data_IF_492073079389
#
_entry.id   IF_492073079389
#
_cell.length_a   1.000
_cell.length_b   1.000
_cell.length_c   1.000
_cell.angle_alpha   90.00
_cell.angle_beta   90.00
_cell.angle_gamma   90.00
#
_symmetry.space_group_name_H-M   'P 1'
#
loop_
_entity.id
_entity.type
_entity.pdbx_description
1 polymer ?
#
# COMPACT_ATOMS: atom_id res chain seq x y z
N UNK A 1 3.70 -11.40 68.43
CA UNK A 1 2.66 -11.05 67.26
C UNK A 1 3.56 -11.01 66.12
N UNK A 2 3.30 -11.95 65.18
CA UNK A 2 3.95 -11.78 63.79
C UNK A 2 2.84 -11.53 62.39
N UNK A 3 3.09 -10.46 62.24
CA UNK A 3 2.53 -9.76 61.31
C UNK A 3 3.19 -10.69 59.90
N UNK A 4 2.31 -11.07 59.30
CA UNK A 4 2.34 -11.43 57.79
C UNK A 4 2.57 -10.20 56.73
N UNK A 5 3.45 -10.42 56.50
CA UNK A 5 3.26 -9.18 55.15
C UNK A 5 2.83 -10.11 53.53
N UNK A 6 1.89 -9.13 53.29
CA UNK A 6 0.98 -10.47 51.95
C UNK A 6 1.77 -9.53 50.76
N UNK A 7 2.58 -10.56 50.13
CA UNK A 7 3.23 -9.71 48.62
C UNK A 7 2.25 -10.22 47.37
N UNK A 8 0.92 -9.10 46.95
CA UNK A 8 0.79 -9.44 46.19
C UNK A 8 1.66 -9.39 44.64
N UNK A 9 1.79 -10.28 43.55
CA UNK A 9 2.33 -9.98 42.69
C UNK A 9 1.11 -10.06 41.73
N UNK A 10 1.56 -8.87 41.22
CA UNK A 10 0.67 -8.32 39.87
C UNK A 10 1.24 -9.03 38.47
N UNK A 11 1.16 -10.55 38.47
CA UNK A 11 1.64 -11.27 36.73
C UNK A 11 0.59 -10.36 36.08
N UNK A 12 1.16 -8.97 35.30
CA UNK A 12 1.06 -9.00 33.79
C UNK A 12 1.01 -9.29 32.68
N UNK A 13 -0.45 -10.73 32.70
CA UNK A 13 -0.14 -11.45 30.83
C UNK A 13 -0.29 -10.49 29.93
N UNK A 14 0.88 -10.26 29.48
CA UNK A 14 1.68 -9.79 28.12
C UNK A 14 0.87 -10.16 27.50
N UNK A 15 -0.88 -10.26 26.70
CA UNK A 15 -1.17 -11.08 25.72
C UNK A 15 -0.78 -10.46 24.17
N UNK A 16 0.11 -11.59 23.62
CA UNK A 16 -0.23 -11.62 22.43
C UNK A 16 -0.93 -11.37 21.96
N UNK A 17 -1.83 -10.25 21.12
CA UNK A 17 -2.25 -9.75 20.07
C UNK A 17 -1.90 -9.97 19.04
N UNK A 18 -3.51 -11.04 18.20
CA UNK A 18 -2.74 -11.89 16.85
C UNK A 18 -2.82 -10.49 16.25
N UNK A 19 -1.84 -10.17 14.74
CA UNK A 19 -2.12 -9.06 14.18
C UNK A 19 -3.56 -9.53 13.39
N UNK A 20 -4.17 -8.39 13.41
CA UNK A 20 -5.55 -8.57 12.57
C UNK A 20 -5.22 -7.91 11.46
N UNK A 21 -6.01 -8.43 10.28
CA UNK A 21 -5.78 -8.32 8.83
C UNK A 21 -7.42 -7.73 8.17
N UNK A 22 -7.09 -6.56 7.57
CA UNK A 22 -8.29 -5.96 7.27
C UNK A 22 -8.19 -5.76 5.60
N UNK A 23 -9.64 -5.68 5.03
CA UNK A 23 -9.41 -5.53 3.78
C UNK A 23 -10.01 -4.20 3.30
N UNK A 24 -9.81 -2.90 2.69
CA UNK A 24 -10.35 -1.84 1.87
C UNK A 24 -10.90 -2.11 0.33
N UNK A 25 -11.71 -2.15 0.65
CA UNK A 25 -12.80 -1.74 -0.98
C UNK A 25 -13.27 -3.22 -1.34
N UNK A 26 -14.06 -3.66 -2.64
CA UNK A 26 -14.87 -4.51 -2.38
C UNK A 26 -13.90 -5.26 -3.99
N UNK A 27 -13.09 -4.94 -4.18
CA UNK A 27 -12.25 -5.89 -5.78
C UNK A 27 -13.37 -5.92 -6.79
N UNK A 28 -13.99 -5.01 -7.02
CA UNK A 28 -14.97 -5.14 -8.22
C UNK A 28 -14.87 -4.66 -9.02
N UNK A 29 -13.77 -4.24 -9.55
CA UNK A 29 -13.38 -3.95 -10.73
C UNK A 29 -11.54 -4.67 -10.99
N UNK A 30 -11.13 -4.55 -12.30
CA UNK A 30 -10.08 -4.92 -12.11
C UNK A 30 -8.66 -4.19 -13.36
N UNK A 31 -7.75 -3.97 -13.57
CA UNK A 31 -6.91 -3.62 -14.79
C UNK A 31 -6.95 -4.48 -15.57
N UNK A 32 -6.69 -3.90 -17.00
CA UNK A 32 -6.63 -5.00 -17.80
C UNK A 32 -5.00 -5.11 -18.06
N UNK A 33 -4.91 -6.11 -19.42
CA UNK A 33 -3.22 -6.10 -19.57
C UNK A 33 -2.44 -4.50 -20.01
N UNK A 34 -2.65 -3.62 -20.48
CA UNK A 34 -2.45 -2.60 -21.01
C UNK A 34 -2.24 -0.90 -20.29
N UNK A 35 -3.97 -1.25 -19.17
CA UNK A 35 -4.34 -0.60 -18.41
C UNK A 35 -4.37 -0.54 -16.94
N UNK A 36 -4.11 0.73 -16.50
CA UNK A 36 -3.82 1.26 -14.96
C UNK A 36 -4.99 1.75 -14.27
N UNK A 37 -5.37 1.86 -12.53
CA UNK A 37 -3.98 1.30 -12.21
C UNK A 37 -3.41 0.34 -11.66
N UNK A 38 -2.06 -0.14 -11.76
CA UNK A 38 -1.24 -1.18 -11.89
C UNK A 38 -0.42 -1.29 -10.96
N UNK A 39 -0.02 -1.61 -9.72
CA UNK A 39 0.86 -1.56 -8.58
C UNK A 39 2.13 -2.39 -9.35
N UNK A 40 1.97 -3.83 -9.98
CA UNK A 40 2.64 -4.68 -11.05
C UNK A 40 2.52 -4.44 -12.08
N UNK A 41 2.36 -2.94 -13.14
CA UNK A 41 1.84 -2.75 -14.01
C UNK A 41 3.49 -2.43 -15.01
N UNK A 42 3.69 -3.78 -15.74
CA UNK A 42 4.96 -3.88 -16.77
C UNK A 42 5.05 -3.33 -17.53
N UNK A 43 3.34 -3.18 -18.48
CA UNK A 43 2.89 -2.23 -19.63
C UNK A 43 4.33 -1.03 -20.64
N UNK A 44 4.94 -0.47 -19.12
CA UNK A 44 5.75 0.95 -19.20
C UNK A 44 7.22 0.08 -18.65
N UNK A 45 8.19 0.45 -18.91
CA UNK A 45 9.41 0.11 -18.34
C UNK A 45 9.40 0.06 -16.88
N UNK A 46 8.26 1.15 -16.25
CA UNK A 46 8.52 1.66 -14.88
C UNK A 46 7.35 2.57 -14.91
N UNK A 47 6.33 2.10 -13.36
CA UNK A 47 5.36 3.33 -12.98
C UNK A 47 5.53 3.28 -11.54
N UNK A 48 4.97 4.57 -11.43
CA UNK A 48 4.88 5.12 -9.74
C UNK A 48 3.44 5.48 -9.97
N UNK A 49 2.72 5.07 -8.67
CA UNK A 49 1.84 5.33 -8.21
C UNK A 49 1.35 5.70 -6.86
N UNK A 50 0.57 6.67 -6.90
CA UNK A 50 0.26 7.18 -5.20
C UNK A 50 -1.20 7.05 -5.27
N UNK A 51 -1.47 6.14 -3.67
CA UNK A 51 -2.64 6.01 -3.58
C UNK A 51 -3.53 6.50 -2.07
N UNK A 52 -4.35 6.67 -2.31
CA UNK A 52 -4.79 7.33 -0.62
C UNK A 52 -5.92 6.57 -0.42
N UNK A 53 -6.12 6.32 0.78
CA UNK A 53 -7.12 5.59 1.27
C UNK A 53 -7.99 6.51 2.73
N UNK A 54 -8.77 6.78 2.45
CA UNK A 54 -9.26 7.77 3.97
C UNK A 54 -9.30 7.29 4.96
N UNK A 55 -9.19 7.59 6.46
CA UNK A 55 -9.69 7.53 7.38
C UNK A 55 -10.82 6.88 7.90
N UNK A 56 -11.59 7.63 7.25
CA UNK A 56 -13.18 6.96 7.63
C UNK A 56 -13.50 5.41 6.35
N UNK A 57 -12.90 4.73 5.39
CA UNK A 57 -12.81 3.73 5.17
C UNK A 57 -11.90 2.63 5.87
N UNK A 58 -10.67 3.17 6.53
CA UNK A 58 -9.65 2.15 7.13
C UNK A 58 -10.89 2.04 8.68
N UNK A 59 -11.11 3.35 9.32
CA UNK A 59 -12.19 2.68 10.32
C UNK A 59 -12.84 1.80 10.05
N UNK A 60 -14.14 2.50 9.24
CA UNK A 60 -15.21 1.38 8.70
C UNK A 60 -15.09 -0.21 8.67
N UNK A 61 -13.39 0.04 7.82
CA UNK A 61 -12.86 -1.66 8.20
C UNK A 61 -12.61 -2.16 9.14
N UNK A 62 -12.57 -1.64 10.23
CA UNK A 62 -12.23 -2.30 11.88
C UNK A 62 -10.85 -1.77 11.90
N UNK A 63 -10.15 -0.89 10.99
CA UNK A 63 -9.03 -0.80 11.31
C UNK A 63 -8.57 0.21 12.51
N UNK A 64 -7.80 -0.52 13.47
CA UNK A 64 -7.84 0.47 14.83
C UNK A 64 -6.72 1.21 14.91
N UNK A 65 -6.19 2.76 15.43
CA UNK A 65 -5.08 3.16 15.17
C UNK A 65 -3.70 2.19 15.58
N UNK A 66 -2.79 2.17 15.08
CA UNK A 66 -1.63 1.34 15.63
C UNK A 66 -0.80 1.47 14.44
N UNK A 67 -0.15 0.46 14.63
CA UNK A 67 1.17 -0.61 13.89
C UNK A 67 0.36 -1.16 12.60
N UNK A 68 0.88 -0.53 11.39
CA UNK A 68 0.81 -1.82 10.39
C UNK A 68 2.10 -1.97 9.87
N UNK A 69 2.31 -3.37 10.07
CA UNK A 69 3.23 -4.52 9.80
C UNK A 69 3.60 -4.99 8.29
N UNK A 70 2.00 -4.63 7.40
CA UNK A 70 2.22 -5.11 6.46
C UNK A 70 0.66 -4.60 4.93
N UNK A 71 1.82 -4.83 4.31
CA UNK A 71 0.49 -4.31 2.84
C UNK A 71 0.06 -5.54 2.33
N UNK A 72 -0.79 -5.24 1.18
CA UNK A 72 -1.26 -6.57 0.28
C UNK A 72 -1.75 -5.97 -1.11
N UNK A 73 -1.52 -6.48 -2.09
CA UNK A 73 -2.34 -6.04 -3.51
C UNK A 73 -3.23 -7.21 -4.04
N UNK A 74 -4.33 -7.71 -4.18
CA UNK A 74 -5.46 -8.67 -4.85
C UNK A 74 -4.56 -9.02 -6.09
N UNK A 75 -3.89 -9.77 -6.77
CA UNK A 75 -3.43 -10.59 -8.21
C UNK A 75 -4.52 -11.47 -8.25
N UNK A 76 -5.19 -11.12 -9.68
CA UNK A 76 -5.95 -11.67 -10.39
C UNK A 76 -5.56 -12.45 -11.10
N UNK A 77 -4.49 -11.96 -11.77
CA UNK A 77 -3.71 -12.60 -12.76
C UNK A 77 -2.44 -12.10 -13.02
N UNK A 78 -0.84 -13.05 -12.34
CA UNK A 78 -0.01 -12.33 -12.20
C UNK A 78 0.44 -12.51 -13.85
N UNK A 79 1.57 -11.86 -14.16
CA UNK A 79 2.15 -11.17 -15.55
C UNK A 79 3.89 -12.58 -15.44
N UNK A 80 4.16 -12.53 -13.97
CA UNK A 80 5.76 -13.00 -13.95
C UNK A 80 7.15 -13.12 -14.09
N UNK A 81 6.95 -11.81 -14.18
CA UNK A 81 8.12 -11.23 -14.73
C UNK A 81 8.75 -9.83 -13.61
N UNK A 82 9.89 -10.11 -13.08
CA UNK A 82 10.26 -9.87 -12.29
C UNK A 82 9.87 -8.05 -12.31
N UNK A 83 9.74 -6.97 -11.60
CA UNK A 83 9.37 -5.31 -11.22
C UNK A 83 10.96 -4.90 -10.73
N UNK A 84 12.01 -4.81 -11.35
CA UNK A 84 12.64 -4.32 -10.66
C UNK A 84 12.76 -3.28 -9.64
N UNK A 85 13.86 -3.37 -8.81
CA UNK A 85 13.19 -2.13 -7.41
C UNK A 85 12.55 -1.69 -6.81
N UNK A 86 11.48 -2.91 -7.25
CA UNK A 86 9.67 -2.40 -6.38
C UNK A 86 9.96 -2.18 -4.93
N UNK A 87 8.96 -1.17 -4.77
CA UNK A 87 9.37 -0.06 -3.47
C UNK A 87 8.05 0.25 -3.28
N UNK A 88 7.90 0.09 -1.75
CA UNK A 88 6.64 0.70 -1.46
C UNK A 88 6.67 1.87 0.06
N UNK A 89 6.33 3.41 -0.18
CA UNK A 89 6.56 4.15 0.61
C UNK A 89 4.92 4.57 1.11
N UNK A 90 4.77 4.98 2.24
CA UNK A 90 3.50 5.38 3.09
C UNK A 90 4.09 6.82 3.62
N UNK A 91 2.83 7.47 3.82
CA UNK A 91 2.91 8.38 5.05
C UNK A 91 1.38 9.03 5.31
N UNK A 92 1.26 9.87 5.93
CA UNK A 92 -0.12 10.46 6.52
C UNK A 92 -0.35 12.13 5.78
N UNK A 93 -2.18 12.07 5.86
CA UNK A 93 -1.95 13.66 4.94
C UNK A 93 -3.32 13.45 5.75
N UNK A 94 -3.99 14.79 5.83
CA UNK A 94 -5.15 15.74 6.94
C UNK A 94 -6.03 14.44 6.11
N UNK A 95 -7.12 14.06 7.24
CA UNK A 95 -8.20 13.41 6.58
C UNK A 95 -9.62 14.87 5.62
N UNK A 96 -9.93 13.97 4.22
CA UNK A 96 -10.53 14.33 3.45
C UNK A 96 -9.80 15.29 2.28
N UNK A 97 -8.23 14.88 2.64
CA UNK A 97 -7.48 15.17 1.27
C UNK A 97 -7.59 14.72 -0.35
N UNK A 98 -7.79 15.93 -1.07
CA UNK A 98 -8.15 15.60 -2.65
C UNK A 98 -6.39 15.41 -3.34
N UNK A 99 -6.62 14.17 -3.45
CA UNK A 99 -5.22 13.66 -4.17
C UNK A 99 -5.09 14.04 -5.56
N UNK A 100 -4.40 15.65 -5.83
CA UNK A 100 -4.14 16.34 -7.21
C UNK A 100 -2.82 15.71 -7.55
N UNK A 101 -1.79 16.09 -7.30
CA UNK A 101 -0.15 16.45 -7.10
C UNK A 101 0.51 14.88 -5.76
N UNK A 102 1.59 14.65 -6.53
CA UNK A 102 2.64 14.18 -5.68
C UNK A 102 2.64 14.83 -4.15
N UNK A 103 2.73 13.41 -3.16
CA UNK A 103 2.46 14.04 -1.58
C UNK A 103 4.16 13.71 -1.32
N UNK A 104 4.92 14.57 -0.91
CA UNK A 104 6.34 14.65 -1.22
C UNK A 104 6.48 13.84 0.74
N UNK A 105 7.35 13.45 0.83
CA UNK A 105 8.15 12.86 1.84
C UNK A 105 7.63 11.42 2.65
N UNK A 106 7.51 10.70 1.68
CA UNK A 106 6.84 9.30 2.33
C UNK A 106 8.02 8.81 2.55
N UNK A 107 7.74 7.70 3.73
CA UNK A 107 8.69 6.91 4.18
C UNK A 107 8.43 5.72 3.31
N UNK A 108 9.77 5.45 3.10
CA UNK A 108 10.04 4.05 2.68
C UNK A 108 9.55 3.27 3.59
N UNK A 109 9.16 2.16 3.54
CA UNK A 109 8.83 0.69 4.02
C UNK A 109 8.46 -0.69 3.44
N UNK A 110 8.79 -0.21 2.30
CA UNK A 110 9.43 -2.00 1.73
C UNK A 110 10.27 -1.63 0.49
N UNK A 111 11.21 -2.68 0.06
CA UNK A 111 12.41 -2.39 -1.19
C UNK A 111 13.38 -1.18 -0.55
N UNK A 112 13.67 -0.60 -1.87
CA UNK A 112 13.81 -1.14 -3.11
C UNK A 112 14.19 -2.62 -3.47
N UNK A 113 13.59 -3.74 -4.11
CA UNK A 113 13.91 -4.89 -4.09
C UNK A 113 13.20 -5.75 -5.79
N UNK A 114 13.91 -6.69 -6.16
CA UNK A 114 12.88 -7.19 -7.30
C UNK A 114 12.26 -8.15 -6.45
N UNK A 115 11.02 -8.26 -7.55
CA UNK A 115 9.54 -8.52 -6.77
C UNK A 115 8.94 -8.85 -7.81
N UNK A 116 8.58 -10.31 -8.12
CA UNK A 116 7.50 -10.59 -9.04
C UNK A 116 6.27 -11.19 -8.20
N UNK A 117 4.97 -10.75 -8.73
CA UNK A 117 4.36 -11.02 -8.22
C UNK A 117 3.39 -12.40 -8.48
N UNK A 118 2.37 -13.20 -7.95
CA UNK A 118 1.46 -14.29 -7.92
C UNK A 118 0.50 -14.10 -7.50
N UNK A 119 -0.40 -15.09 -8.53
CA UNK A 119 -2.13 -15.02 -8.18
C UNK A 119 -2.73 -15.20 -7.19
N UNK A 120 -3.56 -13.92 -6.65
CA UNK A 120 -4.03 -13.81 -4.95
C UNK A 120 -3.07 -12.88 -4.31
N UNK A 121 -3.19 -12.88 -2.82
CA UNK A 121 -2.87 -11.93 -2.64
C UNK A 121 -1.01 -11.80 -2.40
N UNK A 122 -0.55 -10.38 -2.69
CA UNK A 122 0.48 -10.40 -2.52
C UNK A 122 1.10 -9.81 -1.30
N UNK A 123 1.11 -10.32 -0.32
CA UNK A 123 1.72 -9.13 0.81
C UNK A 123 2.71 -8.91 1.08
N UNK A 124 3.66 -7.55 1.22
CA UNK A 124 4.44 -7.21 1.62
C UNK A 124 4.79 -6.82 3.51
N UNK A 125 5.66 -7.54 3.84
CA UNK A 125 5.64 -7.44 5.39
C UNK A 125 6.87 -5.86 5.46
N UNK A 126 6.38 -5.01 6.04
CA UNK A 126 6.86 -4.04 6.01
C UNK A 126 8.22 -3.92 6.84
N UNK A 127 9.64 -3.28 6.45
CA UNK A 127 10.69 -3.11 7.07
C UNK A 127 11.01 -2.83 8.25
N UNK A 128 9.85 -1.93 8.30
CA UNK A 128 9.48 -1.55 10.10
C UNK A 128 8.40 -1.11 9.87
N UNK A 129 7.61 -0.99 10.98
CA UNK A 129 6.16 -0.56 11.27
C UNK A 129 5.78 0.76 11.15
N UNK A 130 4.77 0.97 10.08
CA UNK A 130 4.05 2.44 9.69
C UNK A 130 2.51 2.39 11.38
N UNK A 131 3.12 4.05 12.17
CA UNK A 131 2.11 4.00 12.84
C UNK A 131 1.54 4.64 12.00
N UNK A 132 -0.67 4.02 12.16
CA UNK A 132 -1.41 5.19 11.89
C UNK A 132 -2.00 5.79 13.15
N UNK A 133 -2.30 7.08 13.01
CA UNK A 133 -2.87 7.80 14.26
C UNK A 133 -4.54 7.70 14.38
N UNK A 134 -5.14 6.90 13.47
CA UNK A 134 -6.71 6.42 13.65
C UNK A 134 -7.18 7.63 13.02
N UNK A 135 -6.92 8.65 12.35
CA UNK A 135 -7.73 9.93 12.02
C UNK A 135 -7.11 10.81 10.49
N UNK A 136 -5.86 10.27 10.48
CA UNK A 136 -5.49 10.88 8.88
C UNK A 136 -5.43 9.96 7.92
N UNK A 137 -5.45 10.03 6.89
CA UNK A 137 -6.24 9.67 5.35
C UNK A 137 -4.56 9.22 5.30
N UNK A 138 -4.59 7.90 4.46
CA UNK A 138 -3.21 7.42 4.36
C UNK A 138 -2.55 7.43 3.01
N UNK A 139 -1.92 8.02 2.54
CA UNK A 139 -0.84 7.49 1.23
C UNK A 139 -0.29 6.11 1.08
N UNK A 140 -0.16 5.81 0.27
CA UNK A 140 0.55 4.47 -0.41
C UNK A 140 1.07 4.64 -1.62
N UNK A 141 2.57 4.63 -1.92
CA UNK A 141 2.85 4.40 -3.05
C UNK A 141 3.52 3.24 -3.54
N UNK A 142 3.69 2.75 -4.55
CA UNK A 142 4.39 2.01 -4.97
C UNK A 142 5.24 2.35 -6.55
N UNK A 143 6.64 2.02 -6.59
CA UNK A 143 6.97 2.39 -7.96
C UNK A 143 8.21 1.29 -7.78
N UNK A 144 8.49 1.22 -9.36
CA UNK A 144 9.60 0.36 -10.46
C UNK A 144 10.06 0.84 -11.54
N UNK A 145 11.18 0.07 -11.96
CA UNK A 145 12.00 0.27 -12.87
C UNK A 145 12.70 -0.32 -13.78
N UNK A 146 11.69 -1.11 -14.52
CA UNK A 146 12.74 -2.02 -15.18
C UNK A 146 13.03 -1.28 -16.71
N UNK A 147 14.16 -2.28 -17.43
CA UNK A 147 14.76 -1.62 -18.65
C UNK A 147 13.80 -2.42 -19.90
N UNK A 148 12.99 -2.50 -19.85
CA UNK A 148 11.63 -3.33 -20.73
C UNK A 148 10.76 -3.59 -20.34
N UNK A 149 9.65 -3.14 -21.12
CA UNK A 149 8.19 -3.55 -21.15
C UNK A 149 7.80 -5.39 -21.24
N UNK A 150 6.67 -5.72 -20.90
CA UNK A 150 6.03 -6.89 -21.20
C UNK A 150 4.37 -6.62 -20.94
N UNK A 151 3.83 -6.57 -19.64
CA UNK A 151 2.49 -6.49 -19.62
C UNK A 151 1.72 -6.10 -18.50
N UNK A 152 0.95 -5.85 -17.65
CA UNK A 152 0.61 -5.80 -16.39
C UNK A 152 0.06 -6.66 -15.82
N UNK A 153 0.30 -7.11 -14.66
CA UNK A 153 -0.64 -7.91 -13.92
C UNK A 153 -2.35 -7.51 -13.56
N UNK A 154 -2.99 -8.02 -13.52
CA UNK A 154 -4.32 -7.97 -13.30
C UNK A 154 -4.59 -8.08 -11.84
N UNK A 155 -5.07 -6.68 -11.34
CA UNK A 155 -4.97 -6.76 -9.67
C UNK A 155 -6.56 -6.29 -9.60
N UNK A 156 -7.07 -6.76 -8.38
CA UNK A 156 -8.42 -6.62 -8.28
C UNK A 156 -8.72 -5.28 -7.72
N UNK A 157 -9.45 -4.38 -7.76
CA UNK A 157 -9.34 -2.68 -7.69
C UNK A 157 -10.95 -2.60 -7.17
N UNK A 158 -11.26 -1.67 -6.34
CA UNK A 158 -12.07 -0.78 -6.16
C UNK A 158 -12.57 0.21 -6.38
N UNK A 159 -14.00 0.71 -7.65
CA UNK A 159 -14.29 2.10 -7.81
C UNK A 159 -14.25 3.02 -6.30
N UNK A 160 -14.02 4.52 -6.76
CA UNK A 160 -13.81 5.17 -5.92
C UNK A 160 -15.06 6.93 -6.44
N UNK A 161 -15.59 7.43 -5.20
CA UNK A 161 -16.14 8.44 -6.27
C UNK A 161 -15.55 9.83 -6.12
N UNK A 162 -13.97 9.40 -5.76
CA UNK A 162 -13.08 10.42 -6.01
C UNK A 162 -11.80 9.99 -6.63
N UNK A 163 -10.92 10.95 -6.98
CA UNK A 163 -9.41 10.68 -7.46
C UNK A 163 -8.61 9.72 -6.35
N UNK A 164 -8.80 8.53 -6.32
CA UNK A 164 -8.03 7.34 -5.44
C UNK A 164 -6.48 7.36 -5.94
N UNK A 165 -6.35 7.62 -7.56
CA UNK A 165 -4.67 6.91 -7.76
C UNK A 165 -4.39 8.12 -8.85
N UNK A 166 -2.61 8.49 -8.11
CA UNK A 166 -1.55 8.78 -9.03
C UNK A 166 -0.88 7.78 -9.80
N UNK A 167 -1.06 8.54 -11.22
CA UNK A 167 0.06 7.83 -12.10
C UNK A 167 1.04 8.41 -12.58
N UNK A 168 2.31 7.76 -12.78
CA UNK A 168 3.14 8.32 -13.80
C UNK A 168 3.58 7.08 -14.28
N UNK A 169 3.90 7.17 -15.69
CA UNK A 169 4.68 5.78 -16.18
C UNK A 169 5.40 6.19 -17.33
N UNK A 170 6.38 5.92 -17.85
CA UNK A 170 7.41 5.54 -18.95
C UNK A 170 8.37 4.55 -19.24
N UNK A 171 8.81 4.47 -20.53
CA UNK A 171 9.58 4.05 -20.73
C UNK A 171 11.21 4.33 -20.93
N UNK A 172 11.31 4.57 -20.01
CA UNK A 172 12.31 5.44 -19.39
C UNK A 172 12.87 4.96 -18.31
N UNK A 173 14.63 5.28 -17.78
CA UNK A 173 14.85 5.62 -16.46
C UNK A 173 14.79 6.08 -15.50
N UNK A 174 14.53 6.21 -13.92
CA UNK A 174 14.38 7.53 -13.15
C UNK A 174 12.76 7.54 -13.33
N UNK A 175 11.57 6.59 -13.63
CA UNK A 175 10.10 7.24 -13.21
C UNK A 175 10.23 7.28 -11.73
N UNK A 176 10.73 6.19 -10.85
CA UNK A 176 10.06 6.57 -9.94
C UNK A 176 10.32 8.01 -8.67
N UNK A 177 11.47 9.07 -9.56
CA UNK A 177 12.26 10.63 -9.17
C UNK A 177 11.29 11.16 -9.72
N UNK A 178 10.05 11.42 -10.81
CA UNK A 178 9.70 12.05 -11.92
C UNK A 178 8.64 12.73 -10.87
N UNK A 179 8.18 14.12 -11.04
CA UNK A 179 7.31 14.90 -10.69
C UNK A 179 6.41 15.32 -11.19
N UNK A 180 6.06 14.46 -12.39
CA UNK A 180 4.82 14.38 -13.43
C UNK A 180 3.99 13.62 -12.72
N UNK A 181 3.12 13.94 -12.75
CA UNK A 181 1.72 13.28 -12.76
C UNK A 181 1.07 13.11 -14.42
N UNK A 182 0.99 11.62 -15.38
CA UNK A 182 0.37 11.68 -16.43
C UNK A 182 -1.27 11.28 -16.61
N UNK A 183 -1.79 10.65 -15.08
CA UNK A 183 -3.01 9.96 -15.37
C UNK A 183 -3.72 10.03 -14.00
N UNK A 184 -4.79 10.32 -13.94
CA UNK A 184 -5.37 9.99 -12.37
C UNK A 184 -6.78 8.94 -12.51
N UNK A 185 -7.01 8.43 -11.65
CA UNK A 185 -7.88 7.24 -11.65
C UNK A 185 -9.07 7.24 -9.87
N UNK A 186 -10.51 7.15 -10.66
CA UNK A 186 -11.13 6.81 -9.38
C UNK A 186 -11.35 5.37 -9.31
N UNK A 187 -9.89 4.54 -9.50
CA UNK A 187 -10.14 3.03 -8.88
C UNK A 187 -8.39 3.13 -8.04
N UNK A 188 -9.07 2.17 -6.97
CA UNK A 188 -7.81 1.76 -6.58
C UNK A 188 -8.03 0.70 -6.42
N UNK A 189 -6.26 0.07 -6.71
CA UNK A 189 -5.77 -1.42 -6.00
C UNK A 189 -6.05 -1.79 -4.62
#
# INVERSE_FOLDING_TARGET
>A
MTRALLLCVCLFACGLMPAQSITIGTGGVQNGWNTYPAPYGNWYWGARHQMIVPATELTAAGMPAGNVIGLGFDVAAAQGVALQGFSISMGLVPSGTILTTWVPGLTPVYGPQNYSETTGWNIHALGAPFAWDGVSDVIIETCFNNTAFTGNATVNQSATAYTSTLLYRADAAGVCGNSVVTATYQQRP
#
